data_IF_995573349229
#
_entry.id   IF_995573349229
#
_cell.length_a   1.000
_cell.length_b   1.000
_cell.length_c   1.000
_cell.angle_alpha   90.00
_cell.angle_beta   90.00
_cell.angle_gamma   90.00
#
_symmetry.space_group_name_H-M   'P 1'
#
loop_
_entity.id
_entity.type
_entity.pdbx_description
1 polymer ?
#
# COMPACT_ATOMS: atom_id res chain seq x y z
N UNK A 1 -4.93 -22.31 19.92
CA UNK A 1 -4.95 -20.85 19.42
C UNK A 1 -5.16 -20.58 17.70
N UNK A 2 -5.79 -19.82 18.09
CA UNK A 2 -6.54 -19.17 15.96
C UNK A 2 -5.31 -19.27 15.54
N UNK A 3 -4.28 -19.27 14.20
CA UNK A 3 -3.32 -19.20 13.53
C UNK A 3 -3.43 -17.44 12.94
N UNK A 4 -2.73 -16.16 13.28
CA UNK A 4 -2.98 -15.31 12.64
C UNK A 4 -2.82 -14.91 11.26
N UNK A 5 -3.41 -14.10 10.94
CA UNK A 5 -3.19 -13.85 9.41
C UNK A 5 -2.64 -12.63 9.02
N UNK A 6 -1.96 -11.95 8.09
CA UNK A 6 -1.20 -11.09 7.44
C UNK A 6 -1.37 -11.27 5.97
N UNK A 7 -2.05 -10.20 5.63
CA UNK A 7 -1.67 -9.80 4.16
C UNK A 7 -0.95 -8.30 3.60
N UNK A 8 0.11 -8.64 3.16
CA UNK A 8 1.09 -7.78 2.44
C UNK A 8 0.69 -7.42 1.31
N UNK A 9 0.73 -5.78 0.58
CA UNK A 9 0.14 -5.14 -0.21
C UNK A 9 1.23 -4.91 -1.48
N UNK A 10 1.65 -5.55 -1.66
CA UNK A 10 2.46 -4.94 -2.72
C UNK A 10 2.48 -4.86 -4.25
N UNK A 11 1.82 -3.37 -4.89
CA UNK A 11 1.61 -3.82 -6.14
C UNK A 11 2.98 -3.54 -7.54
N UNK A 12 4.40 -3.47 -6.69
CA UNK A 12 5.69 -3.42 -7.39
C UNK A 12 6.68 -4.26 -7.52
N UNK A 13 5.88 -5.44 -6.37
CA UNK A 13 7.13 -6.54 -6.53
C UNK A 13 6.96 -7.18 -7.67
N UNK A 14 7.69 -7.26 -8.53
CA UNK A 14 7.82 -8.15 -10.24
C UNK A 14 9.16 -9.66 -9.95
N UNK A 15 10.24 -8.87 -9.54
CA UNK A 15 11.07 -9.65 -9.40
C UNK A 15 12.51 -9.28 -8.47
N UNK A 16 13.54 -9.83 -8.10
CA UNK A 16 14.29 -9.15 -7.25
C UNK A 16 15.25 -7.78 -7.33
N UNK A 17 14.94 -6.88 -8.74
CA UNK A 17 15.47 -5.83 -8.38
C UNK A 17 14.79 -4.73 -7.68
N UNK A 18 14.81 -3.53 -7.15
CA UNK A 18 14.73 -2.17 -6.16
C UNK A 18 14.38 -2.89 -4.81
N UNK A 19 14.28 -2.19 -4.21
CA UNK A 19 14.11 -2.62 -2.33
C UNK A 19 12.69 -3.22 -2.16
N UNK A 20 11.77 -3.93 -3.17
CA UNK A 20 10.83 -4.00 -2.86
C UNK A 20 10.70 -5.71 -1.75
N UNK A 21 11.56 -6.66 -2.63
CA UNK A 21 11.65 -7.59 -2.73
C UNK A 21 12.45 -8.15 -1.04
N UNK A 22 13.24 -7.46 -0.98
CA UNK A 22 14.07 -7.40 0.36
C UNK A 22 12.93 -7.28 1.70
N UNK A 23 12.42 -5.89 1.54
CA UNK A 23 11.48 -5.33 2.82
C UNK A 23 10.24 -6.61 2.46
N UNK A 24 9.75 -6.53 1.79
CA UNK A 24 8.25 -7.98 1.76
C UNK A 24 9.00 -9.35 2.08
N UNK A 25 10.31 -9.57 2.34
CA UNK A 25 11.09 -10.82 2.86
C UNK A 25 11.36 -10.42 4.16
N UNK A 26 11.69 -9.54 4.36
CA UNK A 26 12.33 -9.18 6.14
C UNK A 26 10.96 -9.09 6.91
N UNK A 27 9.97 -8.56 6.50
CA UNK A 27 8.61 -8.58 6.87
C UNK A 27 7.48 -9.71 6.66
N UNK A 28 7.88 -10.43 5.98
CA UNK A 28 7.02 -12.33 6.00
C UNK A 28 8.19 -13.11 7.20
N UNK A 29 9.43 -13.00 7.07
CA UNK A 29 10.53 -13.92 7.57
C UNK A 29 10.18 -13.44 9.36
N UNK A 30 9.82 -12.01 9.39
CA UNK A 30 9.61 -11.61 11.20
C UNK A 30 8.43 -12.62 11.23
N UNK A 31 7.33 -12.24 10.56
CA UNK A 31 5.93 -12.64 11.06
C UNK A 31 6.02 -13.93 11.17
N UNK A 32 5.92 -14.29 10.08
CA UNK A 32 6.61 -16.37 9.76
C UNK A 32 7.24 -16.86 10.83
N UNK A 33 8.04 -16.14 11.96
CA UNK A 33 9.26 -17.01 12.44
C UNK A 33 8.26 -16.91 13.93
N UNK A 34 7.67 -16.27 13.90
CA UNK A 34 6.17 -15.99 15.35
C UNK A 34 5.19 -16.58 15.22
N UNK A 35 4.86 -17.58 14.00
CA UNK A 35 3.98 -18.47 13.72
C UNK A 35 2.85 -17.99 12.28
N UNK A 36 2.83 -16.50 12.27
CA UNK A 36 2.34 -16.04 11.26
C UNK A 36 1.77 -16.30 9.91
N UNK A 37 0.79 -16.53 9.57
CA UNK A 37 0.06 -16.80 8.26
C UNK A 37 0.17 -16.01 7.37
N UNK A 38 1.42 -15.59 6.48
CA UNK A 38 1.67 -14.66 5.71
C UNK A 38 1.23 -14.59 3.92
N UNK A 39 0.54 -14.14 3.59
CA UNK A 39 0.28 -14.03 2.30
C UNK A 39 0.48 -12.92 1.83
N UNK A 40 0.73 -12.71 0.43
CA UNK A 40 1.37 -11.35 -0.40
C UNK A 40 1.06 -11.23 -1.70
N UNK A 41 0.13 -9.88 -1.82
CA UNK A 41 -0.46 -9.72 -3.06
C UNK A 41 0.47 -8.97 -3.87
N UNK A 42 0.71 -9.35 -4.73
CA UNK A 42 2.47 -9.21 -5.75
C UNK A 42 1.47 -8.29 -6.86
N UNK A 43 2.29 -8.58 -8.15
CA UNK A 43 2.38 -7.77 -10.00
C UNK A 43 2.26 -9.44 -10.33
N UNK A 44 1.14 -9.14 -11.34
CA UNK A 44 1.25 -10.09 -11.69
C UNK A 44 2.35 -11.01 -12.98
N UNK A 45 2.96 -10.52 -13.00
CA UNK A 45 4.54 -10.33 -13.52
C UNK A 45 5.58 -11.09 -12.57
N UNK A 46 5.30 -11.04 -11.35
CA UNK A 46 6.50 -11.50 -10.33
C UNK A 46 6.84 -12.97 -10.36
N UNK A 47 7.93 -12.91 -10.04
CA UNK A 47 8.72 -14.09 -10.71
C UNK A 47 8.39 -15.66 -9.78
N UNK A 48 8.73 -16.64 -10.39
CA UNK A 48 8.24 -18.22 -10.08
C UNK A 48 8.93 -18.45 -8.42
N UNK A 49 9.86 -17.97 -8.32
CA UNK A 49 10.57 -18.27 -6.86
C UNK A 49 10.58 -17.02 -6.19
N UNK A 50 9.99 -16.14 -6.39
CA UNK A 50 9.60 -14.81 -5.42
C UNK A 50 8.05 -15.51 -4.71
N UNK A 51 6.89 -15.96 -5.67
CA UNK A 51 6.00 -16.92 -5.23
C UNK A 51 6.15 -18.06 -4.56
N UNK A 52 6.79 -18.85 -4.61
CA UNK A 52 7.17 -20.23 -3.77
C UNK A 52 8.21 -19.91 -2.74
N UNK A 53 8.74 -18.62 -2.44
CA UNK A 53 9.21 -18.61 -1.51
C UNK A 53 8.36 -17.80 -0.23
N UNK A 54 7.72 -16.69 -0.98
CA UNK A 54 7.08 -15.45 -0.27
C UNK A 54 5.74 -15.82 -0.36
N UNK A 55 5.07 -17.04 -0.33
CA UNK A 55 3.78 -17.40 -1.12
C UNK A 55 2.79 -15.86 -1.80
N UNK A 56 3.24 -15.90 -2.80
CA UNK A 56 2.53 -14.34 -3.36
C UNK A 56 1.77 -14.65 -4.50
N UNK A 57 0.98 -14.27 -4.30
CA UNK A 57 0.02 -13.97 -5.24
C UNK A 57 -0.32 -13.28 -6.46
N UNK A 58 -0.15 -13.36 -7.48
CA UNK A 58 0.03 -12.80 -8.72
C UNK A 58 -1.38 -11.98 -8.98
N UNK A 59 -1.74 -10.57 -8.18
CA UNK A 59 -3.20 -9.82 -8.57
C UNK A 59 -2.75 -8.37 -9.35
N UNK A 60 -2.05 -7.95 -9.21
CA UNK A 60 -2.07 -6.58 -9.93
C UNK A 60 -1.63 -6.48 -11.17
N UNK A 61 -2.57 -6.18 -12.08
CA UNK A 61 -1.94 -5.60 -13.67
C UNK A 61 -1.18 -4.64 -13.71
N UNK A 62 -0.79 -3.29 -12.95
CA UNK A 62 -0.47 -2.20 -13.09
C UNK A 62 -0.03 -1.84 -11.75
N UNK A 63 1.61 -1.02 -11.74
CA UNK A 63 1.69 -0.05 -10.63
C UNK A 63 2.47 0.70 -11.00
N UNK A 64 1.94 2.13 -9.23
CA UNK A 64 2.19 3.20 -10.13
C UNK A 64 3.54 3.66 -10.61
N UNK A 65 4.87 2.67 -10.84
CA UNK A 65 5.96 3.11 -11.58
C UNK A 65 6.03 2.77 -12.87
N UNK A 66 4.95 2.30 -13.43
CA UNK A 66 4.55 1.72 -14.72
C UNK A 66 4.30 3.39 -15.90
N UNK A 67 4.49 4.42 -15.15
CA UNK A 67 4.63 5.71 -15.85
C UNK A 67 3.20 6.20 -15.83
N UNK A 68 2.33 5.45 -15.23
CA UNK A 68 0.60 5.62 -14.98
C UNK A 68 0.58 7.23 -14.81
N UNK A 69 1.24 7.95 -14.43
CA UNK A 69 0.60 9.27 -14.03
C UNK A 69 1.92 10.73 -14.83
N UNK A 70 2.75 9.98 -15.94
CA UNK A 70 3.76 10.54 -16.21
C UNK A 70 2.71 11.53 -17.71
N UNK A 71 2.00 12.57 -17.71
CA UNK A 71 1.70 13.02 -19.18
C UNK A 71 2.02 14.77 -18.41
N UNK A 72 2.46 15.75 -19.69
CA UNK A 72 2.46 16.81 -19.62
C UNK A 72 1.09 17.80 -19.02
N UNK A 73 0.09 16.86 -19.47
CA UNK A 73 -1.35 17.57 -19.08
C UNK A 73 -1.73 17.19 -17.99
N UNK A 74 -1.76 18.65 -16.74
CA UNK A 74 -2.45 18.12 -15.49
C UNK A 74 -3.61 17.16 -15.33
N UNK A 75 -5.28 17.78 -15.95
CA UNK A 75 -6.23 17.22 -16.26
C UNK A 75 -5.76 15.34 -16.20
N UNK A 76 -4.55 15.14 -17.61
CA UNK A 76 -4.60 13.53 -17.61
C UNK A 76 -4.08 12.75 -16.34
N UNK A 77 -3.27 13.77 -15.86
CA UNK A 77 -2.42 13.22 -14.28
C UNK A 77 -3.73 12.69 -13.37
N UNK A 78 -4.78 13.50 -13.13
CA UNK A 78 -5.67 13.23 -12.58
C UNK A 78 -6.78 12.45 -12.86
N UNK A 79 -7.00 12.30 -13.68
CA UNK A 79 -7.50 10.98 -13.95
C UNK A 79 -6.63 9.33 -14.60
N UNK A 80 -5.69 9.66 -14.31
CA UNK A 80 -4.84 8.79 -14.18
C UNK A 80 -4.24 7.62 -12.70
N UNK A 81 -4.62 8.87 -12.01
CA UNK A 81 -4.45 8.98 -10.43
C UNK A 81 -6.30 8.04 -10.31
N UNK A 82 -7.25 8.90 -10.25
CA UNK A 82 -8.64 8.14 -10.04
C UNK A 82 -8.84 6.70 -10.96
N UNK A 83 -8.26 6.34 -12.34
CA UNK A 83 -8.39 5.29 -12.85
C UNK A 83 -8.00 4.06 -12.29
N UNK A 84 -6.63 4.60 -11.36
CA UNK A 84 -5.64 3.59 -10.80
C UNK A 84 -5.87 3.39 -9.14
N UNK A 85 -6.86 4.22 -8.61
CA UNK A 85 -7.29 4.29 -7.40
C UNK A 85 -8.64 3.08 -7.25
N UNK A 86 -9.24 3.67 -8.63
CA UNK A 86 -10.40 2.68 -9.29
C UNK A 86 -9.59 0.65 -9.36
N UNK A 87 -8.80 0.48 -10.12
CA UNK A 87 -8.05 -0.39 -10.33
C UNK A 87 -7.52 -1.41 -9.04
N UNK A 88 -6.80 -0.55 -8.05
CA UNK A 88 -6.74 -1.07 -6.94
C UNK A 88 -7.59 -1.28 -6.21
N UNK A 89 -9.20 -0.81 -5.67
CA UNK A 89 -10.37 -1.22 -5.21
C UNK A 89 -10.70 -2.25 -6.01
N UNK A 90 -10.77 -2.09 -6.91
CA UNK A 90 -11.02 -3.62 -7.67
C UNK A 90 -10.82 -4.88 -7.72
N UNK A 91 -9.27 -4.61 -7.85
CA UNK A 91 -8.54 -5.76 -7.61
C UNK A 91 -8.64 -6.39 -6.20
N UNK A 92 -8.27 -5.78 -5.23
CA UNK A 92 -8.58 -5.93 -3.75
C UNK A 92 -10.04 -6.37 -3.57
N UNK A 93 -10.86 -5.61 -3.81
CA UNK A 93 -12.47 -5.89 -3.66
C UNK A 93 -13.11 -7.35 -4.11
N UNK A 94 -12.76 -7.71 -5.52
CA UNK A 94 -12.57 -9.11 -5.54
C UNK A 94 -11.78 -9.92 -4.80
N UNK A 95 -10.86 -9.94 -4.88
CA UNK A 95 -9.71 -10.39 -3.82
C UNK A 95 -10.15 -10.96 -2.33
N UNK A 96 -10.53 -9.55 -1.27
CA UNK A 96 -11.12 -9.83 -0.35
C UNK A 96 -12.36 -10.26 0.37
N UNK A 97 -13.43 -10.30 -0.98
CA UNK A 97 -14.34 -10.87 -1.04
C UNK A 97 -14.84 -12.35 -0.97
N UNK A 98 -13.42 -12.77 -2.04
CA UNK A 98 -13.04 -14.29 -2.08
C UNK A 98 -12.53 -14.78 -0.91
N UNK A 99 -11.40 -14.53 0.07
CA UNK A 99 -10.52 -14.80 0.53
C UNK A 99 -11.26 -15.13 1.92
N UNK A 100 -10.63 -15.68 3.08
CA UNK A 100 -10.50 -15.81 4.36
C UNK A 100 -10.15 -14.44 5.24
N UNK A 101 -10.99 -13.81 6.68
CA UNK A 101 -10.25 -12.12 6.77
C UNK A 101 -8.95 -12.64 7.41
N UNK A 102 -8.64 -11.69 7.48
CA UNK A 102 -7.02 -11.09 7.72
C UNK A 102 -7.16 -10.36 9.00
N UNK A 103 -6.01 -10.72 9.88
CA UNK A 103 -6.52 -10.55 11.17
C UNK A 103 -5.37 -8.57 11.16
N UNK A 104 -4.54 -8.54 9.89
CA UNK A 104 -3.87 -7.25 9.28
C UNK A 104 -3.73 -7.76 7.88
N UNK A 105 -3.57 -6.12 7.45
CA UNK A 105 -3.08 -5.80 6.14
C UNK A 105 -2.61 -4.66 6.04
N UNK A 106 -1.19 -5.26 5.68
CA UNK A 106 0.02 -4.21 5.26
C UNK A 106 0.04 -4.18 4.05
N UNK A 107 0.65 -2.49 4.16
CA UNK A 107 0.99 -1.75 2.69
C UNK A 107 2.22 -1.01 2.51
N UNK A 108 3.07 -1.54 2.02
CA UNK A 108 5.04 -1.35 2.10
C UNK A 108 5.05 -0.07 1.58
N UNK A 109 4.30 0.39 0.61
CA UNK A 109 4.43 1.10 -0.54
C UNK A 109 3.30 2.62 -1.22
N UNK A 110 2.58 2.74 0.29
CA UNK A 110 1.53 3.26 -0.63
C UNK A 110 1.67 4.59 -0.83
N UNK A 111 1.62 5.33 -1.62
CA UNK A 111 1.50 6.43 -2.48
C UNK A 111 0.25 7.57 -2.07
N UNK A 112 0.75 8.47 -1.77
CA UNK A 112 -0.81 9.78 -1.07
C UNK A 112 -1.57 9.45 -2.12
N UNK A 113 -1.59 9.43 -3.63
CA UNK A 113 -2.71 9.31 -4.48
C UNK A 113 -3.37 7.57 -4.23
N UNK A 114 -2.87 6.92 -4.08
CA UNK A 114 -3.79 5.81 -3.92
C UNK A 114 -4.77 5.80 -2.15
N UNK A 115 -4.54 6.45 -1.60
CA UNK A 115 -5.18 6.40 -0.09
C UNK A 115 -6.48 6.66 -0.37
N UNK A 116 -7.98 7.07 -1.35
CA UNK A 116 -9.17 7.24 -2.00
C UNK A 116 -9.63 5.53 -1.89
N UNK A 117 -8.56 4.98 -2.53
CA UNK A 117 -8.95 3.19 -2.96
C UNK A 117 -8.96 2.60 -1.40
N UNK A 118 -7.74 3.22 -0.79
CA UNK A 118 -8.03 2.15 0.47
C UNK A 118 -8.91 2.79 1.69
N UNK A 119 -9.64 3.85 1.47
CA UNK A 119 -10.86 4.87 2.68
C UNK A 119 -11.84 3.88 2.08
N UNK A 120 -12.26 3.25 0.89
CA UNK A 120 -13.08 2.41 0.54
C UNK A 120 -13.21 1.17 1.03
N UNK A 121 -11.88 0.84 0.77
CA UNK A 121 -11.75 -0.87 1.42
C UNK A 121 -11.99 -0.35 3.07
N UNK A 122 -11.65 0.08 3.48
CA UNK A 122 -11.39 0.05 5.20
C UNK A 122 -13.49 0.02 5.59
N UNK A 123 -13.51 0.91 4.77
CA UNK A 123 -15.53 1.34 4.99
C UNK A 123 -16.12 0.14 4.80
N UNK A 124 -15.86 -0.79 3.36
CA UNK A 124 -16.67 -2.22 2.96
C UNK A 124 -16.13 -2.93 3.76
N UNK A 125 -14.90 -3.41 4.06
CA UNK A 125 -14.61 -4.54 4.78
C UNK A 125 -14.01 -4.60 5.98
N UNK A 126 -13.21 -3.39 6.47
CA UNK A 126 -13.12 -3.39 7.95
C UNK A 126 -14.23 -4.02 9.26
N UNK A 127 -13.67 -5.14 10.18
CA UNK A 127 -14.16 -5.79 10.75
C UNK A 127 -14.65 -6.94 10.09
N UNK A 128 -14.88 -6.97 9.04
CA UNK A 128 -15.29 -8.34 8.26
C UNK A 128 -14.15 -9.30 7.60
N UNK A 129 -13.09 -8.44 6.49
CA UNK A 129 -12.15 -8.75 6.06
C UNK A 129 -10.84 -9.06 6.43
N UNK A 130 -10.85 -7.57 7.64
CA UNK A 130 -9.73 -7.49 8.02
C UNK A 130 -9.63 -6.32 9.41
N UNK A 131 -9.06 -6.89 10.41
CA UNK A 131 -9.00 -6.27 11.64
C UNK A 131 -8.77 -5.02 11.33
N UNK A 132 -7.05 -4.99 11.24
CA UNK A 132 -5.97 -3.57 11.41
C UNK A 132 -5.43 -3.53 9.86
N UNK A 133 -5.37 -2.08 9.66
CA UNK A 133 -4.83 -2.20 8.25
C UNK A 133 -3.79 -0.90 8.43
N UNK A 134 -2.16 -1.22 8.21
CA UNK A 134 -0.97 -0.46 8.12
C UNK A 134 -0.82 0.06 6.80
N UNK A 135 -0.63 1.20 7.01
CA UNK A 135 -0.73 1.66 5.84
C UNK A 135 0.96 2.78 5.19
N UNK A 136 2.11 2.16 4.82
CA UNK A 136 3.08 2.96 5.08
C UNK A 136 3.53 3.19 3.79
N UNK A 137 3.63 4.91 4.24
CA UNK A 137 3.91 5.93 3.56
C UNK A 137 5.81 6.32 3.04
N UNK A 138 6.29 5.78 1.95
CA UNK A 138 7.28 6.51 1.46
C UNK A 138 7.78 7.63 1.07
N UNK A 139 6.81 8.56 0.73
CA UNK A 139 6.62 9.61 -0.06
C UNK A 139 6.96 11.08 0.77
N UNK A 140 8.14 11.50 1.19
CA UNK A 140 8.32 12.76 1.93
C UNK A 140 6.78 13.31 1.41
N UNK A 141 5.80 14.42 1.85
CA UNK A 141 4.80 14.97 1.77
C UNK A 141 5.46 16.62 1.74
N UNK A 142 6.36 16.96 2.05
CA UNK A 142 7.33 18.21 2.70
C UNK A 142 8.74 17.60 1.74
N UNK A 143 8.30 18.70 0.94
CA UNK A 143 10.32 19.35 -0.20
C UNK A 143 11.07 19.73 1.07
N UNK A 144 11.84 19.94 1.47
CA UNK A 144 12.63 20.84 2.41
C UNK A 144 13.94 21.67 0.83
N UNK A 145 13.39 22.64 0.32
CA UNK A 145 14.21 24.14 0.00
C UNK A 145 15.72 23.52 0.78
N UNK A 146 16.46 24.13 -0.32
CA UNK A 146 18.13 24.08 0.46
C UNK A 146 18.12 25.36 1.34
N UNK A 147 19.02 25.46 2.02
CA UNK A 147 18.74 25.92 3.29
C UNK A 147 17.66 26.59 4.45
N UNK A 148 16.57 25.17 3.98
CA UNK A 148 15.20 25.68 4.93
C UNK A 148 15.55 24.53 5.93
N UNK A 149 15.14 24.92 7.55
CA UNK A 149 14.60 23.88 8.30
C UNK A 149 13.32 23.74 8.35
N UNK A 150 12.50 24.65 7.79
CA UNK A 150 10.87 24.60 7.73
C UNK A 150 10.53 24.04 6.46
N UNK A 151 9.83 22.76 6.63
CA UNK A 151 9.19 22.13 5.39
C UNK A 151 8.37 22.29 4.26
N UNK A 152 8.68 23.09 3.03
CA UNK A 152 7.45 23.08 2.53
C UNK A 152 6.25 22.32 1.92
N UNK A 153 5.40 22.74 2.01
CA UNK A 153 4.35 21.43 1.29
C UNK A 153 3.83 21.97 0.09
N UNK A 154 3.40 21.11 -0.64
CA UNK A 154 2.89 21.02 -2.21
C UNK A 154 1.23 21.20 -1.62
N UNK A 155 0.67 22.55 -2.42
CA UNK A 155 -0.54 22.54 -2.24
C UNK A 155 -1.47 21.09 -2.48
N UNK A 156 -0.69 20.01 -2.71
CA UNK A 156 -1.49 18.62 -2.85
C UNK A 156 -1.46 18.00 -1.79
N UNK A 157 -0.88 19.02 -0.19
CA UNK A 157 -0.87 18.57 0.91
C UNK A 157 -2.29 18.83 1.69
N UNK A 158 -3.50 19.60 1.26
CA UNK A 158 -4.77 19.85 1.73
C UNK A 158 -5.85 18.98 1.30
N UNK A 159 -5.73 18.13 0.09
CA UNK A 159 -5.98 17.21 0.07
C UNK A 159 -5.70 15.78 0.45
N UNK A 160 -4.15 15.70 0.85
CA UNK A 160 -4.00 14.71 1.25
C UNK A 160 -4.22 14.80 3.01
N UNK A 161 -4.22 16.09 3.30
CA UNK A 161 -4.77 16.31 4.96
C UNK A 161 -6.17 15.91 5.10
N UNK A 162 -7.26 16.20 4.12
CA UNK A 162 -8.52 15.81 4.00
C UNK A 162 -8.89 14.06 3.84
N UNK A 163 -7.77 13.60 3.53
CA UNK A 163 -7.83 12.13 3.18
C UNK A 163 -7.31 10.96 4.37
N UNK A 164 -5.94 11.59 4.58
CA UNK A 164 -5.91 11.62 6.04
C UNK A 164 -6.86 11.52 7.57
N UNK A 165 -7.67 12.50 7.45
CA UNK A 165 -8.45 12.71 8.26
C UNK A 165 -9.55 11.82 8.26
N UNK A 166 -9.55 11.23 7.29
CA UNK A 166 -11.05 10.53 7.03
C UNK A 166 -10.56 9.17 7.54
N UNK A 167 -9.40 8.83 8.00
CA UNK A 167 -9.17 7.20 8.56
C UNK A 167 -9.14 7.57 10.23
N UNK A 168 -10.11 8.25 10.72
CA UNK A 168 -10.11 8.61 12.04
C UNK A 168 -10.47 6.86 13.04
N UNK A 169 -10.37 6.31 12.34
CA UNK A 169 -10.63 4.58 13.25
C UNK A 169 -8.96 4.14 13.72
N UNK A 170 -9.22 3.80 14.96
CA UNK A 170 -8.23 2.74 15.57
C UNK A 170 -7.41 1.81 14.87
N UNK A 171 -7.92 1.48 13.96
CA UNK A 171 -7.97 0.29 13.31
C UNK A 171 -7.08 -0.02 11.89
N UNK A 172 -6.75 1.68 11.82
CA UNK A 172 -6.02 2.42 10.51
C UNK A 172 -4.32 2.86 11.33
N UNK A 173 -3.99 2.45 10.62
CA UNK A 173 -2.11 2.73 10.96
C UNK A 173 -1.17 3.51 10.04
N UNK A 174 -1.06 4.93 10.25
CA UNK A 174 0.04 5.30 9.34
C UNK A 174 1.62 4.76 9.73
N UNK A 175 2.51 4.40 9.04
CA UNK A 175 4.02 4.14 9.55
C UNK A 175 4.74 4.86 8.07
N UNK A 176 5.82 5.48 8.72
CA UNK A 176 6.83 5.98 7.56
C UNK A 176 8.17 5.59 8.21
N UNK A 177 8.84 5.68 6.97
CA UNK A 177 10.55 5.61 7.20
C UNK A 177 11.45 7.19 7.97
N UNK A 178 10.73 8.21 8.27
CA UNK A 178 11.10 9.24 8.40
C UNK A 178 10.99 9.74 9.93
N UNK A 179 11.84 9.76 10.64
CA UNK A 179 11.37 10.49 12.13
C UNK A 179 11.14 11.77 12.34
N UNK A 180 11.04 12.54 10.98
CA UNK A 180 10.28 14.14 10.60
C UNK A 180 9.00 13.90 9.87
N UNK A 181 7.95 12.77 10.48
CA UNK A 181 7.01 12.92 9.63
C UNK A 181 6.32 12.03 10.80
N UNK A 182 6.67 11.44 12.04
CA UNK A 182 5.61 11.39 13.21
C UNK A 182 5.38 12.64 14.10
#
# INVERSE_FOLDING_TARGET
MKQQKLLIVEEALKDHRGHWYEYDKAVTDINRAIGVNVTLAAHQTVSQDIIEELNALPLFKYTNWDDIYNSPVAIKRYWGILKHNWRVYNTLDKFLAASEPFDCVFVPTVIIYHLVAWRFLVRKYQGKKFKRLVLFIRNNAGSYPDNSTQPVFKRSTVLLKKVLQGFSSSSVSFATDSDRLA
#
